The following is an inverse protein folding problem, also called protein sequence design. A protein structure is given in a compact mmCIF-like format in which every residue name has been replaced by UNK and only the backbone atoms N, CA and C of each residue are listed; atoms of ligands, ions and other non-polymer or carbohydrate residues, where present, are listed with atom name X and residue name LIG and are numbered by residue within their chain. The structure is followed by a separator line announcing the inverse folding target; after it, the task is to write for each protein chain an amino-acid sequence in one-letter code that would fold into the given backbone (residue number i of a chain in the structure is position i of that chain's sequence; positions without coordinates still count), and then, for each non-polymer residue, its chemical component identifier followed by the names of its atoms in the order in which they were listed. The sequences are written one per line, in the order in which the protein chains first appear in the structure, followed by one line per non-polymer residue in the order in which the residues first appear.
data_IF_872279984422
#
_entry.id   IF_872279984422
#
_cell.length_a   1.000
_cell.length_b   1.000
_cell.length_c   1.000
_cell.angle_alpha   90.00
_cell.angle_beta   90.00
_cell.angle_gamma   90.00
#
_symmetry.space_group_name_H-M   'P 1'
#
loop_
_entity.id
_entity.type
_entity.pdbx_description
1 polymer ?
#
# COMPACT_ATOMS: atom_id res chain seq x y z
N UNK A 1 77.63 -28.24 -10.94
CA UNK A 1 77.54 -27.97 -9.93
C UNK A 1 77.18 -26.82 -9.58
N UNK A 2 75.85 -26.62 -9.75
CA UNK A 2 75.27 -25.38 -9.87
C UNK A 2 73.16 -25.72 -9.42
N UNK A 3 72.90 -26.39 -8.84
CA UNK A 3 70.78 -26.39 -8.56
C UNK A 3 71.23 -27.32 -7.24
N UNK A 4 71.78 -26.60 -5.99
CA UNK A 4 70.93 -27.21 -4.57
C UNK A 4 71.08 -25.51 -3.87
N UNK A 5 70.67 -24.60 -4.26
CA UNK A 5 70.24 -23.70 -3.47
C UNK A 5 68.85 -22.83 -3.65
N UNK A 6 67.99 -23.34 -4.40
CA UNK A 6 66.71 -22.74 -4.96
C UNK A 6 65.50 -23.52 -3.63
N UNK A 7 65.64 -24.34 -3.12
CA UNK A 7 64.55 -24.94 -2.18
C UNK A 7 64.89 -25.10 -0.98
N UNK A 8 65.45 -23.76 -0.33
CA UNK A 8 65.14 -23.39 1.25
C UNK A 8 64.56 -22.05 1.49
N UNK A 9 64.71 -21.43 0.25
CA UNK A 9 63.84 -20.21 0.09
C UNK A 9 62.09 -20.24 0.00
N UNK A 10 62.06 -20.97 -0.58
CA UNK A 10 60.28 -21.54 -1.16
C UNK A 10 59.90 -22.01 0.06
N UNK A 11 60.31 -22.44 1.48
CA UNK A 11 59.58 -23.02 2.13
C UNK A 11 60.03 -22.20 3.28
N UNK A 12 60.67 -21.42 3.64
CA UNK A 12 60.72 -19.90 4.58
C UNK A 12 59.88 -19.27 4.03
N UNK A 13 59.20 -18.49 2.61
CA UNK A 13 58.13 -18.08 2.05
C UNK A 13 56.83 -18.56 2.27
N UNK A 14 56.59 -19.88 2.13
CA UNK A 14 55.50 -20.45 2.74
C UNK A 14 55.19 -20.51 4.24
N UNK A 15 56.11 -20.71 5.31
CA UNK A 15 55.90 -20.62 6.31
C UNK A 15 55.47 -18.82 6.69
N UNK A 16 56.23 -18.52 6.48
CA UNK A 16 55.85 -16.76 6.13
C UNK A 16 54.34 -16.49 5.95
N UNK A 17 54.30 -17.21 4.91
CA UNK A 17 52.28 -17.03 4.61
C UNK A 17 51.62 -17.44 5.57
N UNK A 18 52.06 -18.44 5.74
CA UNK A 18 50.78 -19.23 7.54
C UNK A 18 51.04 -18.56 7.95
N UNK A 19 52.20 -18.33 8.64
CA UNK A 19 51.81 -16.65 9.88
C UNK A 19 51.23 -15.93 9.99
N UNK A 20 50.76 -15.35 8.52
CA UNK A 20 50.14 -14.12 8.21
C UNK A 20 48.85 -14.25 8.39
N UNK A 21 48.38 -15.44 8.13
CA UNK A 21 47.09 -15.95 8.54
C UNK A 21 46.37 -16.01 10.05
N UNK A 22 47.22 -16.15 10.84
CA UNK A 22 46.96 -16.05 12.39
C UNK A 22 47.03 -15.00 12.74
N UNK A 23 46.57 -14.01 12.52
CA UNK A 23 46.55 -12.27 13.45
C UNK A 23 45.08 -11.61 12.49
N UNK A 24 44.33 -12.05 12.01
CA UNK A 24 43.20 -11.51 11.38
C UNK A 24 42.63 -11.13 12.96
N UNK A 25 42.08 -10.13 13.72
CA UNK A 25 41.29 -9.61 14.65
C UNK A 25 39.96 -10.63 14.20
N UNK A 26 39.60 -11.87 14.47
CA UNK A 26 37.85 -12.24 14.42
C UNK A 26 37.00 -10.89 14.56
N UNK A 27 36.59 -10.77 13.24
CA UNK A 27 35.40 -9.62 13.62
C UNK A 27 34.26 -10.54 14.27
N UNK A 28 34.16 -10.51 15.37
CA UNK A 28 32.87 -10.93 15.80
C UNK A 28 31.35 -10.19 15.27
N UNK A 29 31.34 -11.14 13.86
CA UNK A 29 30.11 -10.49 13.11
C UNK A 29 29.00 -10.88 14.58
N UNK A 30 28.07 -9.78 15.45
CA UNK A 30 27.03 -9.81 16.01
C UNK A 30 25.40 -10.62 14.95
N UNK A 31 25.75 -11.93 14.42
CA UNK A 31 24.58 -11.87 14.02
C UNK A 31 23.31 -11.43 15.07
N UNK A 32 22.78 -10.34 14.77
CA UNK A 32 21.85 -10.10 15.40
C UNK A 32 20.36 -10.61 14.56
N UNK A 33 20.17 -12.18 15.43
CA UNK A 33 19.24 -12.91 15.70
C UNK A 33 18.06 -12.30 15.98
N UNK A 34 17.03 -12.23 14.87
CA UNK A 34 15.91 -12.02 14.84
C UNK A 34 15.25 -12.50 15.62
N UNK A 35 14.73 -12.48 16.89
CA UNK A 35 14.05 -13.32 18.30
C UNK A 35 13.03 -14.31 16.96
N UNK A 36 13.65 -15.65 17.17
CA UNK A 36 12.55 -16.70 16.20
C UNK A 36 11.45 -16.37 17.61
N UNK A 37 10.35 -16.00 17.07
CA UNK A 37 8.94 -16.87 17.64
C UNK A 37 9.01 -18.32 17.35
N UNK A 38 8.75 -19.14 18.49
CA UNK A 38 8.88 -20.55 18.44
C UNK A 38 7.67 -20.67 17.71
N UNK A 39 7.39 -21.72 16.84
CA UNK A 39 6.76 -22.14 15.80
C UNK A 39 4.94 -22.27 16.29
N UNK A 40 5.11 -22.70 17.54
CA UNK A 40 3.96 -22.57 18.86
C UNK A 40 3.34 -21.30 18.84
N UNK A 41 3.90 -20.68 18.99
CA UNK A 41 3.87 -18.61 19.86
C UNK A 41 2.30 -18.72 18.85
N UNK A 42 1.51 -18.19 19.75
CA UNK A 42 -0.20 -17.76 18.66
C UNK A 42 -0.30 -16.43 19.67
N UNK A 43 -0.47 -15.02 19.11
CA UNK A 43 -0.61 -14.20 20.50
C UNK A 43 -0.23 -12.58 19.46
N UNK A 44 -0.67 -11.54 20.22
CA UNK A 44 -0.20 -10.36 20.09
C UNK A 44 1.59 -9.93 20.11
N UNK A 45 2.35 -9.78 19.58
CA UNK A 45 4.14 -9.08 19.95
C UNK A 45 4.16 -7.83 19.12
N UNK A 46 4.64 -6.78 20.07
CA UNK A 46 5.17 -5.73 19.60
C UNK A 46 7.10 -6.06 19.65
N UNK A 47 7.37 -5.50 18.17
CA UNK A 47 8.78 -5.49 17.98
C UNK A 47 9.41 -3.93 16.90
N UNK A 48 10.03 -3.53 17.69
CA UNK A 48 10.63 -1.92 17.43
C UNK A 48 9.06 -0.58 16.88
N UNK A 49 8.21 -0.86 18.09
CA UNK A 49 7.14 -0.20 18.17
C UNK A 49 6.08 -0.68 17.36
N UNK A 50 6.33 -1.64 16.30
CA UNK A 50 5.41 -1.97 15.28
C UNK A 50 4.77 -3.32 15.82
N UNK A 51 3.40 -3.24 15.92
CA UNK A 51 2.17 -4.05 16.19
C UNK A 51 1.88 -5.69 15.49
N UNK A 52 2.41 -6.63 15.98
CA UNK A 52 1.69 -7.99 14.79
C UNK A 52 0.79 -9.22 15.77
N UNK A 53 0.41 -9.81 15.23
CA UNK A 53 -0.33 -11.23 15.58
C UNK A 53 0.47 -12.14 14.85
N UNK A 54 0.60 -13.20 15.68
CA UNK A 54 1.43 -14.37 14.95
C UNK A 54 0.34 -15.35 15.48
N UNK A 55 0.15 -16.16 14.68
CA UNK A 55 -0.65 -17.47 14.66
C UNK A 55 0.62 -18.68 14.55
N UNK A 56 0.77 -19.58 15.20
CA UNK A 56 1.58 -20.68 15.14
C UNK A 56 3.27 -20.27 14.51
N UNK A 57 3.47 -19.07 15.30
CA UNK A 57 4.37 -18.41 14.99
C UNK A 57 4.79 -18.05 13.54
N UNK A 58 3.95 -17.70 12.61
CA UNK A 58 3.63 -17.12 11.55
C UNK A 58 3.15 -16.05 11.84
N UNK A 59 3.40 -14.56 11.32
CA UNK A 59 3.14 -13.50 11.39
C UNK A 59 1.39 -13.46 10.09
N UNK A 60 0.21 -12.81 10.78
CA UNK A 60 -0.59 -12.70 10.14
C UNK A 60 -0.51 -11.48 9.40
N UNK A 61 -1.05 -11.30 7.83
CA UNK A 61 -1.09 -10.36 7.01
C UNK A 61 -2.63 -10.43 6.02
N UNK A 62 -3.21 -9.36 5.88
CA UNK A 62 -4.26 -9.15 5.23
C UNK A 62 -5.88 -8.72 6.70
N UNK A 63 -6.42 -9.26 6.48
CA UNK A 63 -7.88 -9.34 6.89
C UNK A 63 -7.94 -9.90 8.06
N UNK A 64 -8.07 -10.63 9.44
CA UNK A 64 -8.79 -11.29 10.01
C UNK A 64 -9.16 -10.88 11.41
N UNK A 65 -9.86 -11.99 11.94
CA UNK A 65 -11.20 -12.01 12.92
C UNK A 65 -9.82 -12.32 14.25
N UNK A 66 -9.78 -11.75 15.14
CA UNK A 66 -8.68 -12.26 16.45
C UNK A 66 -10.12 -11.94 17.78
N UNK A 67 -10.78 -12.54 18.15
CA UNK A 67 -11.55 -12.88 19.42
C UNK A 67 -12.65 -12.49 18.87
N UNK A 68 -12.92 -11.17 18.99
CA UNK A 68 -14.42 -10.42 19.22
C UNK A 68 -14.27 -9.54 17.56
N UNK A 69 -13.07 -9.38 17.34
CA UNK A 69 -12.99 -7.98 16.60
C UNK A 69 -12.01 -8.40 15.41
N UNK A 70 -12.52 -7.58 14.44
CA UNK A 70 -11.24 -7.61 12.84
C UNK A 70 -10.40 -6.51 13.27
N UNK A 71 -9.12 -7.40 12.40
CA UNK A 71 -7.57 -6.44 12.33
C UNK A 71 -7.14 -6.60 10.79
N UNK A 72 -6.73 -5.29 10.42
CA UNK A 72 -5.97 -5.63 9.05
C UNK A 72 -4.33 -5.49 9.94
N UNK A 73 -3.81 -6.51 8.72
CA UNK A 73 -2.05 -6.44 9.06
C UNK A 73 -1.63 -6.19 7.37
N UNK A 74 -0.41 -5.58 7.48
CA UNK A 74 0.24 -5.48 6.17
C UNK A 74 1.28 -6.32 5.69
N UNK A 75 1.32 -6.15 4.25
CA UNK A 75 2.46 -7.22 3.94
C UNK A 75 3.32 -7.85 4.74
N UNK A 76 3.91 -7.18 5.47
CA UNK A 76 5.25 -7.35 6.16
C UNK A 76 4.65 -7.67 8.03
N UNK A 77 3.36 -7.82 8.08
CA UNK A 77 2.49 -8.44 9.28
C UNK A 77 2.08 -7.25 10.14
N UNK A 78 2.91 -5.97 9.81
CA UNK A 78 2.46 -4.97 10.50
C UNK A 78 1.17 -4.74 10.56
N UNK A 79 0.49 -4.22 12.23
CA UNK A 79 -0.59 -4.16 12.61
C UNK A 79 -1.51 -2.68 11.31
N UNK A 80 -2.67 -2.24 10.99
CA UNK A 80 -3.26 -1.92 10.35
C UNK A 80 -4.11 -0.74 11.02
N UNK A 81 -3.58 0.82 11.03
CA UNK A 81 -4.41 1.35 11.52
C UNK A 81 -5.11 2.76 11.06
N UNK A 82 -5.90 3.59 11.22
CA UNK A 82 -6.58 4.64 10.09
C UNK A 82 -7.42 3.75 9.05
N UNK A 83 -7.27 4.79 7.84
CA UNK A 83 -8.07 4.43 6.84
C UNK A 83 -6.83 3.30 5.99
N UNK A 84 -7.42 1.89 5.56
CA UNK A 84 -6.76 1.30 4.42
C UNK A 84 -7.36 0.84 3.38
N UNK A 85 -7.13 0.56 2.31
CA UNK A 85 -7.69 -0.69 1.11
C UNK A 85 -6.84 -2.00 0.98
N UNK A 86 -8.37 -2.39 1.35
CA UNK A 86 -7.88 -4.14 2.00
C UNK A 86 -9.05 -4.95 2.10
N UNK A 87 -8.65 -6.03 0.75
CA UNK A 87 -9.46 -7.26 0.30
C UNK A 87 -10.75 -6.33 -0.98
N UNK A 88 -9.98 -5.49 -1.45
CA UNK A 88 -10.71 -4.41 -2.60
C UNK A 88 -11.99 -3.64 -1.69
N UNK A 89 -11.86 -3.22 -0.48
CA UNK A 89 -12.54 -1.98 0.35
C UNK A 89 -11.93 -1.31 1.15
N UNK A 90 -12.35 -0.28 0.84
CA UNK A 90 -11.88 1.06 2.45
C UNK A 90 -12.44 0.40 3.62
N UNK A 91 -11.73 0.65 4.08
CA UNK A 91 -11.89 0.24 6.09
C UNK A 91 -11.21 1.01 6.79
N UNK A 92 -11.87 1.26 8.24
CA UNK A 92 -10.98 2.11 8.86
C UNK A 92 -10.91 1.03 10.46
N UNK A 93 -9.39 1.15 10.63
CA UNK A 93 -8.84 0.96 11.67
C UNK A 93 -8.42 1.56 12.94
N UNK A 94 -8.99 1.74 14.36
CA UNK A 94 -8.78 2.31 15.22
C UNK A 94 -7.23 2.51 15.49
N UNK A 95 -6.85 4.23 15.95
CA UNK A 95 -5.54 4.02 15.62
C UNK A 95 -4.74 3.95 17.02
N UNK A 96 -5.96 3.44 18.08
CA UNK A 96 -4.86 2.82 19.12
C UNK A 96 -4.88 1.71 19.19
N UNK A 97 -6.29 0.94 19.21
CA UNK A 97 -6.11 -0.87 19.20
C UNK A 97 -6.11 -1.28 18.23
N UNK A 98 -6.07 -0.41 16.81
CA UNK A 98 -5.78 -1.18 15.48
C UNK A 98 -7.65 -2.05 15.40
N UNK A 99 -8.82 -1.76 16.21
CA UNK A 99 -9.89 -2.61 15.99
C UNK A 99 -10.68 -2.15 14.76
N UNK A 100 -10.85 -2.54 13.77
CA UNK A 100 -12.10 -2.59 12.53
C UNK A 100 -13.31 -1.93 12.74
N UNK A 101 -13.62 -0.95 12.26
CA UNK A 101 -14.72 -0.33 12.91
C UNK A 101 -16.17 -0.41 12.18
N UNK A 102 -17.22 -0.59 12.74
CA UNK A 102 -18.15 -1.21 11.69
C UNK A 102 -19.16 0.10 12.46
N UNK A 103 -20.60 0.38 10.96
CA UNK A 103 -21.74 0.91 11.50
C UNK A 103 -21.60 2.29 12.35
N UNK A 104 -20.77 2.89 11.66
CA UNK A 104 -20.29 4.37 11.77
C UNK A 104 -19.97 5.78 11.31
N UNK A 105 -20.32 6.57 11.75
CA UNK A 105 -19.50 7.68 10.63
C UNK A 105 -17.89 8.07 11.31
N UNK A 106 -16.85 8.03 10.33
CA UNK A 106 -15.45 8.23 10.74
C UNK A 106 -15.31 9.69 9.59
N UNK A 107 -14.90 11.06 10.03
CA UNK A 107 -14.68 11.81 9.33
C UNK A 107 -15.91 12.02 7.80
N UNK A 108 -16.56 11.99 8.13
CA UNK A 108 -18.13 12.15 7.23
C UNK A 108 -17.72 11.13 6.13
N UNK A 109 -17.07 9.86 6.49
CA UNK A 109 -17.37 8.31 5.76
C UNK A 109 -18.32 7.67 6.67
N UNK A 110 -19.20 7.42 6.02
CA UNK A 110 -20.43 6.63 6.38
C UNK A 110 -19.99 4.65 6.20
N UNK A 111 -19.19 4.23 7.03
CA UNK A 111 -19.30 3.02 7.18
C UNK A 111 -20.07 1.79 7.41
N UNK A 112 -20.35 1.04 7.02
CA UNK A 112 -21.32 -0.04 7.08
C UNK A 112 -20.72 -1.32 8.30
N UNK A 113 -21.85 -1.98 8.28
CA UNK A 113 -22.00 -3.20 9.22
C UNK A 113 -21.12 -4.32 8.74
N UNK A 114 -20.26 -4.40 8.08
CA UNK A 114 -19.41 -4.90 7.53
C UNK A 114 -18.06 -4.29 7.67
N UNK A 115 -17.96 -2.96 7.60
CA UNK A 115 -16.49 -2.12 8.25
C UNK A 115 -16.20 -1.37 7.08
N UNK A 116 -17.38 -1.85 5.77
CA UNK A 116 -17.18 -1.30 4.44
C UNK A 116 -17.37 0.17 4.06
N UNK A 117 -16.52 1.18 3.95
CA UNK A 117 -16.69 2.53 3.59
C UNK A 117 -16.87 2.13 2.01
N UNK A 118 -17.85 2.60 1.60
CA UNK A 118 -17.91 2.61 -0.38
C UNK A 118 -18.11 4.49 -0.99
N UNK A 119 -17.17 4.83 -1.60
CA UNK A 119 -17.64 5.85 -2.02
C UNK A 119 -18.54 6.41 -3.28
N UNK A 120 -19.66 7.30 -2.66
CA UNK A 120 -20.35 7.77 -3.12
C UNK A 120 -19.66 8.58 -4.90
N UNK A 121 -19.45 8.18 -6.15
CA UNK A 121 -19.16 8.97 -7.28
C UNK A 121 -20.24 9.67 -7.87
N UNK A 122 -20.67 10.66 -7.68
CA UNK A 122 -21.68 11.34 -9.25
C UNK A 122 -20.86 11.94 -10.61
N UNK A 123 -21.34 10.81 -11.33
CA UNK A 123 -20.64 11.27 -12.35
C UNK A 123 -21.89 12.08 -13.07
N UNK A 124 -21.05 13.80 -13.69
CA UNK A 124 -22.00 14.21 -14.37
C UNK A 124 -21.21 14.20 -15.84
N UNK A 125 -22.27 13.76 -16.53
CA UNK A 125 -21.59 13.51 -18.46
C UNK A 125 -21.90 15.30 -19.01
N UNK A 126 -20.79 16.01 -19.35
CA UNK A 126 -20.83 16.97 -20.09
C UNK A 126 -22.11 16.24 -21.46
N UNK A 127 -22.37 17.87 -21.83
CA UNK A 127 -23.15 18.03 -22.95
C UNK A 127 -24.48 17.15 -23.36
N UNK A 128 -25.22 17.36 -23.66
CA UNK A 128 -26.55 16.19 -24.13
C UNK A 128 -26.71 16.34 -25.64
N UNK A 129 -27.36 14.84 -25.85
CA UNK A 129 -27.75 14.41 -27.21
C UNK A 129 -29.12 15.41 -27.62
N UNK A 130 -29.74 16.12 -26.63
CA UNK A 130 -31.05 16.78 -27.53
C UNK A 130 -30.76 18.00 -26.36
N UNK A 131 -31.12 18.95 -27.36
CA UNK A 131 -30.33 20.70 -26.90
C UNK A 131 -31.35 21.06 -26.73
N UNK A 132 -32.06 21.18 -24.78
CA UNK A 132 -32.98 21.82 -24.60
C UNK A 132 -33.14 23.37 -25.11
N UNK A 133 -32.49 24.01 -25.45
CA UNK A 133 -32.83 25.07 -26.23
C UNK A 133 -33.10 25.97 -24.99
N UNK A 134 -33.07 27.75 -25.15
CA UNK A 134 -33.02 28.83 -24.24
C UNK A 134 -31.73 29.24 -23.83
N UNK A 135 -31.91 30.39 -23.14
CA UNK A 135 -30.85 31.12 -22.31
C UNK A 135 -30.63 31.30 -20.87
N UNK A 136 -29.61 31.05 -20.34
CA UNK A 136 -29.79 31.38 -18.81
C UNK A 136 -28.33 32.28 -18.86
N UNK A 137 -28.76 33.34 -17.02
CA UNK A 137 -27.55 34.60 -16.95
C UNK A 137 -26.57 33.75 -17.00
N UNK A 138 -25.13 34.38 -17.16
CA UNK A 138 -24.14 33.94 -17.08
C UNK A 138 -23.49 34.12 -15.80
N UNK A 139 -24.25 34.61 -14.88
CA UNK A 139 -24.21 34.19 -13.33
C UNK A 139 -25.46 35.50 -12.27
N UNK A 140 -25.73 35.41 -11.37
CA UNK A 140 -26.67 35.98 -10.31
C UNK A 140 -26.56 37.59 -10.74
N UNK A 141 -27.71 38.03 -11.16
CA UNK A 141 -28.04 39.52 -11.55
C UNK A 141 -27.38 39.75 -12.69
N UNK A 142 -26.71 39.08 -13.87
CA UNK A 142 -26.23 39.28 -14.95
C UNK A 142 -27.25 39.42 -16.36
N UNK A 143 -27.00 40.76 -16.76
CA UNK A 143 -27.89 40.70 -17.97
C UNK A 143 -27.71 40.00 -19.46
N UNK A 144 -26.45 39.47 -19.04
CA UNK A 144 -25.75 38.94 -19.98
C UNK A 144 -26.03 37.52 -20.22
N UNK A 145 -26.76 36.47 -20.98
CA UNK A 145 -26.62 35.53 -21.10
C UNK A 145 -26.17 34.90 -22.14
N UNK A 146 -26.00 33.08 -21.73
CA UNK A 146 -25.21 32.06 -22.40
C UNK A 146 -26.96 31.01 -23.07
N UNK A 147 -26.20 30.04 -23.93
CA UNK A 147 -27.15 29.26 -24.01
C UNK A 147 -27.06 28.17 -22.94
N UNK A 148 -28.18 27.46 -22.13
CA UNK A 148 -28.41 26.70 -21.12
C UNK A 148 -27.57 25.43 -21.47
N UNK A 149 -28.01 25.06 -22.87
CA UNK A 149 -27.22 23.55 -23.38
C UNK A 149 -26.73 23.68 -24.39
N UNK A 150 -26.00 22.94 -24.80
CA UNK A 150 -24.87 22.57 -26.22
C UNK A 150 -24.92 20.90 -26.01
N UNK A 151 -25.11 20.90 -27.35
CA UNK A 151 -24.24 19.66 -28.12
C UNK A 151 -22.65 19.09 -27.76
N UNK A 152 -22.13 19.83 -27.08
CA UNK A 152 -20.74 19.84 -27.31
C UNK A 152 -19.89 19.56 -28.55
N UNK A 153 -18.97 18.92 -28.74
CA UNK A 153 -17.95 18.87 -29.80
C UNK A 153 -18.07 17.86 -30.49
N UNK A 154 -17.78 17.32 -31.51
CA UNK A 154 -17.74 16.48 -32.41
C UNK A 154 -16.30 15.66 -33.08
N UNK A 155 -15.77 14.74 -32.43
CA UNK A 155 -14.52 14.34 -33.17
C UNK A 155 -13.94 14.32 -34.63
N UNK A 156 -13.18 15.01 -34.84
CA UNK A 156 -12.82 15.62 -36.37
C UNK A 156 -12.57 13.62 -36.98
N UNK A 157 -11.85 13.15 -36.41
CA UNK A 157 -11.44 12.23 -37.16
C UNK A 157 -12.45 10.95 -36.75
N UNK A 158 -13.43 10.88 -36.21
CA UNK A 158 -14.08 9.65 -35.46
C UNK A 158 -15.54 10.39 -35.48
N UNK A 159 -15.93 10.82 -35.83
CA UNK A 159 -17.32 11.28 -35.70
C UNK A 159 -18.08 11.23 -34.75
N UNK A 160 -17.64 10.62 -33.44
CA UNK A 160 -18.47 10.47 -32.26
C UNK A 160 -18.48 12.02 -31.61
N UNK A 161 -19.82 12.20 -31.43
CA UNK A 161 -20.15 13.24 -30.40
C UNK A 161 -19.52 13.51 -29.25
N UNK A 162 -19.55 14.55 -28.48
CA UNK A 162 -18.55 14.31 -26.85
C UNK A 162 -19.78 13.55 -26.15
N UNK A 163 -21.15 13.97 -26.26
CA UNK A 163 -21.83 13.77 -25.13
C UNK A 163 -22.16 12.09 -24.96
N UNK A 164 -22.32 11.40 -26.21
CA UNK A 164 -21.50 9.69 -26.23
C UNK A 164 -20.58 9.38 -25.47
N UNK A 165 -19.52 10.23 -25.76
CA UNK A 165 -18.01 9.53 -25.07
C UNK A 165 -18.42 9.98 -23.70
N UNK A 166 -18.31 11.12 -23.21
CA UNK A 166 -18.77 11.58 -21.90
C UNK A 166 -19.71 10.40 -21.22
N UNK A 167 -20.30 10.24 -21.37
CA UNK A 167 -21.88 9.05 -20.85
C UNK A 167 -20.54 7.47 -20.91
N UNK A 168 -20.43 7.21 -22.21
CA UNK A 168 -20.03 6.22 -22.21
C UNK A 168 -18.35 5.64 -21.25
N UNK A 169 -18.40 6.55 -20.84
CA UNK A 169 -16.54 6.85 -19.54
C UNK A 169 -17.26 6.67 -18.40
N UNK A 170 -18.29 7.22 -18.47
CA UNK A 170 -19.28 7.42 -17.06
C UNK A 170 -19.88 6.38 -16.79
N UNK A 171 -19.91 5.36 -17.39
CA UNK A 171 -20.74 3.83 -17.37
C UNK A 171 -19.89 3.00 -16.91
#
# INVERSE_FOLDING_TARGET
KFMKRKKKTWIVWLMCLLLCVASLPAVSFKVVQAASVSSEFTGWKTVNGKKYYYQNGTKLTGLHKIGKYYYGFASDGTMLTGWNYIKKHYRYFAKLSGRMRTSQTIQGRKIDSKGVWTPVIVLDPGHSGIVAGGYEPLGPGSSQTKSKDTSGTQGVATGVEEYKLTLNIGL
#
